data_IF_579071042480
#
_entry.id   IF_579071042480
#
_cell.length_a   1.000
_cell.length_b   1.000
_cell.length_c   1.000
_cell.angle_alpha   90.00
_cell.angle_beta   90.00
_cell.angle_gamma   90.00
#
_symmetry.space_group_name_H-M   'P 1'
#
loop_
_entity.id
_entity.type
_entity.pdbx_description
1 polymer ?
#
# COMPACT_ATOMS: atom_id res chain seq x y z
N UNK A 1 24.08 -5.23 10.53
CA UNK A 1 25.56 -5.38 10.91
C UNK A 1 25.48 -6.24 10.38
N UNK A 2 26.86 -6.45 9.53
CA UNK A 2 27.22 -6.97 8.35
C UNK A 2 27.53 -8.84 8.97
N UNK A 3 26.60 -9.85 8.35
CA UNK A 3 26.68 -11.01 8.59
C UNK A 3 28.41 -11.65 8.56
N UNK A 4 29.30 -11.06 7.46
CA UNK A 4 30.50 -11.46 7.37
C UNK A 4 31.53 -11.22 8.56
N UNK A 5 30.71 -9.88 9.56
CA UNK A 5 31.63 -9.42 10.91
C UNK A 5 31.56 -9.96 12.15
N UNK A 6 30.38 -11.44 11.95
CA UNK A 6 30.31 -12.27 12.98
C UNK A 6 31.21 -13.69 12.86
N UNK A 7 30.75 -13.99 11.62
CA UNK A 7 31.73 -14.82 10.89
C UNK A 7 33.40 -14.35 11.22
N UNK A 8 33.85 -13.69 11.32
CA UNK A 8 35.27 -13.11 10.76
C UNK A 8 36.00 -13.60 12.94
N UNK A 9 35.14 -12.57 13.92
CA UNK A 9 35.04 -13.14 14.98
C UNK A 9 34.71 -14.74 15.69
N UNK A 10 34.60 -15.24 15.00
CA UNK A 10 34.15 -16.87 15.59
C UNK A 10 35.36 -17.51 15.13
N UNK A 11 36.36 -16.98 14.17
CA UNK A 11 37.34 -17.52 13.60
C UNK A 11 38.67 -17.27 14.12
N UNK A 12 39.02 -16.13 14.94
CA UNK A 12 39.43 -15.39 15.64
C UNK A 12 39.44 -15.69 17.17
N UNK A 13 38.49 -16.45 17.72
CA UNK A 13 38.54 -16.99 19.20
C UNK A 13 38.74 -18.48 19.34
N UNK A 14 38.24 -19.04 18.22
CA UNK A 14 39.16 -20.75 18.41
C UNK A 14 40.49 -20.62 17.78
N UNK A 15 41.11 -19.94 17.32
CA UNK A 15 42.48 -19.63 17.38
C UNK A 15 43.32 -19.27 18.58
N UNK A 16 42.70 -18.55 19.34
CA UNK A 16 43.00 -18.22 20.78
C UNK A 16 43.20 -18.96 21.55
N UNK A 17 42.47 -20.37 21.66
CA UNK A 17 41.86 -21.47 22.49
C UNK A 17 43.03 -22.36 22.86
N UNK A 18 43.52 -22.58 21.43
CA UNK A 18 44.80 -23.87 21.15
C UNK A 18 45.99 -23.31 21.55
N UNK A 19 46.76 -21.68 21.53
CA UNK A 19 47.32 -21.65 21.93
C UNK A 19 47.56 -21.66 23.90
N UNK A 20 46.28 -21.91 24.65
CA UNK A 20 46.30 -21.90 25.79
C UNK A 20 46.11 -22.85 26.63
N UNK A 21 46.46 -24.04 25.92
CA UNK A 21 46.43 -25.46 25.85
C UNK A 21 47.42 -25.90 25.85
N UNK A 22 48.28 -25.44 24.89
CA UNK A 22 49.97 -26.09 24.64
C UNK A 22 50.65 -25.46 25.68
N UNK A 23 50.28 -23.65 26.54
CA UNK A 23 51.08 -23.68 27.83
C UNK A 23 50.72 -24.31 28.94
N UNK A 24 50.16 -25.07 29.38
CA UNK A 24 49.51 -25.54 30.31
C UNK A 24 50.54 -27.03 30.74
N UNK A 25 51.01 -27.53 29.39
CA UNK A 25 51.84 -28.75 29.39
C UNK A 25 52.81 -28.85 29.57
N UNK A 26 53.60 -26.99 29.94
CA UNK A 26 55.32 -27.64 30.05
C UNK A 26 55.00 -26.71 31.84
N UNK A 27 54.15 -26.73 32.63
CA UNK A 27 54.51 -26.23 34.08
C UNK A 27 54.93 -27.43 34.98
N UNK A 28 55.35 -28.51 34.17
CA UNK A 28 55.12 -29.83 35.11
C UNK A 28 56.89 -30.64 35.18
N UNK A 29 57.80 -29.81 34.81
CA UNK A 29 58.95 -29.96 34.90
C UNK A 29 59.92 -29.66 36.13
N UNK A 30 59.58 -29.01 37.47
CA UNK A 30 60.34 -28.69 37.49
C UNK A 30 60.09 -29.10 39.23
N UNK A 31 60.51 -29.96 39.91
CA UNK A 31 60.83 -30.69 41.01
C UNK A 31 61.39 -32.12 41.69
N UNK A 32 62.67 -32.15 41.09
CA UNK A 32 63.30 -33.16 41.03
C UNK A 32 63.95 -32.99 42.76
N UNK A 33 63.67 -33.96 43.27
CA UNK A 33 64.10 -34.17 44.43
C UNK A 33 65.56 -34.37 44.80
N UNK A 34 66.13 -33.80 45.94
CA UNK A 34 67.78 -33.95 46.09
C UNK A 34 67.94 -35.66 46.30
N UNK A 35 68.38 -36.14 46.04
CA UNK A 35 68.66 -37.46 45.97
C UNK A 35 69.64 -37.38 47.26
N UNK A 36 69.47 -38.15 48.70
CA UNK A 36 70.06 -37.85 50.04
C UNK A 36 70.67 -39.46 49.46
N UNK A 37 71.72 -39.19 49.59
CA UNK A 37 72.77 -40.14 49.45
C UNK A 37 73.43 -40.29 51.05
N UNK A 38 72.50 -41.52 51.28
CA UNK A 38 72.95 -42.00 52.43
C UNK A 38 74.46 -42.28 52.81
N UNK A 39 75.36 -41.53 53.64
CA UNK A 39 76.28 -41.33 53.96
C UNK A 39 76.61 -42.54 55.30
N UNK A 40 76.84 -43.71 54.65
CA UNK A 40 77.37 -44.85 55.26
C UNK A 40 78.27 -44.89 56.19
N UNK A 41 78.58 -44.12 57.34
CA UNK A 41 78.98 -43.63 58.42
C UNK A 41 78.94 -44.55 59.65
N UNK A 42 79.12 -45.97 59.19
CA UNK A 42 79.34 -46.96 60.43
C UNK A 42 80.00 -45.86 61.42
N UNK A 43 79.28 -45.73 62.54
CA UNK A 43 79.93 -45.30 64.40
C UNK A 43 80.26 -46.45 64.80
N UNK A 44 81.03 -47.27 64.52
CA UNK A 44 81.30 -48.36 64.82
C UNK A 44 82.98 -49.47 65.11
N UNK A 45 83.65 -48.83 64.63
CA UNK A 45 85.50 -49.22 64.90
C UNK A 45 86.16 -47.78 65.49
N UNK A 46 86.37 -48.11 66.66
CA UNK A 46 87.35 -47.62 67.52
C UNK A 46 86.97 -47.88 68.82
N UNK A 47 86.76 -49.45 69.15
CA UNK A 47 86.70 -49.21 70.75
C UNK A 47 87.14 -51.14 70.81
N UNK A 48 88.44 -50.72 71.79
CA UNK A 48 89.63 -52.05 72.51
C UNK A 48 90.30 -52.92 71.05
N UNK A 49 91.21 -52.36 71.43
CA UNK A 49 92.98 -53.18 71.42
C UNK A 49 94.06 -52.61 73.06
N UNK A 50 94.07 -52.07 74.10
CA UNK A 50 94.46 -52.33 75.26
C UNK A 50 95.31 -53.67 75.63
N UNK A 51 96.30 -54.30 75.29
CA UNK A 51 97.16 -55.58 75.56
C UNK A 51 97.82 -55.00 76.07
N UNK A 52 97.92 -55.17 77.46
CA UNK A 52 98.82 -55.91 78.61
C UNK A 52 99.97 -54.76 78.73
N UNK A 53 100.37 -54.11 80.18
CA UNK A 53 101.57 -53.20 80.84
C UNK A 53 102.84 -54.36 81.29
N UNK A 54 104.36 -53.71 80.05
CA UNK A 54 105.44 -54.42 81.37
C UNK A 54 105.40 -53.28 82.15
N UNK A 55 105.95 -54.27 83.08
CA UNK A 55 106.54 -53.88 84.34
C UNK A 55 108.01 -53.05 84.26
N UNK A 56 108.12 -51.88 84.89
CA UNK A 56 109.04 -52.04 85.33
C UNK A 56 109.59 -50.05 86.33
N UNK A 57 109.45 -49.99 87.46
CA UNK A 57 110.64 -48.83 88.29
C UNK A 57 109.56 -47.60 88.06
N UNK A 58 109.39 -46.78 89.40
CA UNK A 58 108.32 -45.81 90.16
C UNK A 58 109.77 -44.50 89.87
N UNK A 59 109.78 -43.32 89.80
CA UNK A 59 108.74 -42.64 90.80
C UNK A 59 108.27 -41.13 90.23
N UNK A 60 108.18 -40.48 91.26
CA UNK A 60 107.27 -39.66 91.14
C UNK A 60 105.59 -38.83 90.38
N UNK A 61 105.18 -39.76 91.79
CA UNK A 61 103.65 -39.19 92.14
C UNK A 61 103.16 -38.18 93.22
N UNK A 62 103.07 -37.50 92.48
CA UNK A 62 101.61 -36.42 92.68
C UNK A 62 101.03 -35.33 92.08
N UNK A 63 102.09 -35.12 91.23
CA UNK A 63 101.64 -33.74 90.18
C UNK A 63 100.81 -33.97 89.01
N UNK A 64 101.22 -35.82 88.73
CA UNK A 64 100.39 -36.24 87.28
C UNK A 64 98.91 -36.16 87.65
N UNK A 65 98.74 -37.08 88.98
CA UNK A 65 97.32 -36.45 89.65
C UNK A 65 96.10 -35.67 89.92
N UNK A 66 97.16 -34.19 90.26
CA UNK A 66 96.29 -33.32 90.29
C UNK A 66 95.54 -32.63 88.62
N UNK A 67 97.22 -32.81 87.77
CA UNK A 67 96.78 -32.12 86.09
C UNK A 67 95.00 -33.15 85.58
N UNK A 68 95.23 -34.39 85.79
CA UNK A 68 94.25 -35.69 85.79
C UNK A 68 92.67 -35.16 86.15
N UNK A 69 93.00 -34.38 87.42
CA UNK A 69 91.83 -34.19 88.26
C UNK A 69 91.22 -32.95 87.59
N UNK A 70 91.86 -32.24 87.20
CA UNK A 70 91.48 -30.45 86.64
C UNK A 70 90.95 -30.97 85.39
N UNK A 71 91.70 -31.92 84.06
CA UNK A 71 91.60 -32.23 83.03
C UNK A 71 89.70 -32.63 83.48
N UNK A 72 89.85 -33.70 83.96
CA UNK A 72 88.17 -34.39 83.94
C UNK A 72 87.58 -33.36 84.76
N UNK A 73 87.67 -31.93 85.55
CA UNK A 73 86.25 -31.27 86.32
C UNK A 73 86.65 -30.65 84.96
N UNK A 74 87.37 -29.91 84.41
CA UNK A 74 87.12 -29.23 83.04
C UNK A 74 86.33 -29.74 81.93
N UNK A 75 86.18 -31.14 81.58
CA UNK A 75 85.53 -31.79 80.77
C UNK A 75 84.05 -31.72 80.99
N UNK A 76 83.87 -32.24 82.43
CA UNK A 76 82.56 -32.41 82.99
C UNK A 76 82.01 -30.48 82.80
N UNK A 77 82.85 -29.83 82.81
CA UNK A 77 82.17 -28.72 82.47
C UNK A 77 82.05 -28.07 81.05
N UNK A 78 82.59 -28.82 80.45
CA UNK A 78 82.53 -28.66 78.61
C UNK A 78 81.37 -29.51 78.30
N UNK A 79 80.96 -30.23 78.31
CA UNK A 79 79.87 -31.52 78.64
C UNK A 79 78.61 -30.43 78.84
N UNK A 80 78.74 -30.08 80.40
CA UNK A 80 77.37 -29.79 80.82
C UNK A 80 77.27 -28.26 79.79
N UNK A 81 78.30 -26.92 79.37
CA UNK A 81 77.82 -26.32 78.08
C UNK A 81 77.34 -26.96 76.93
N UNK A 82 77.75 -28.11 76.54
CA UNK A 82 77.08 -28.75 74.92
C UNK A 82 76.36 -29.34 75.90
N UNK A 83 75.76 -29.68 77.05
CA UNK A 83 74.18 -30.42 77.35
C UNK A 83 73.43 -28.76 76.82
N UNK A 84 73.94 -27.88 78.02
CA UNK A 84 72.90 -26.45 77.62
C UNK A 84 72.86 -25.92 76.13
N UNK A 85 73.54 -26.37 75.56
CA UNK A 85 73.48 -25.50 73.66
C UNK A 85 72.84 -26.69 73.37
N UNK A 86 72.70 -27.84 73.32
CA UNK A 86 71.92 -29.06 73.05
C UNK A 86 70.23 -28.58 73.50
N UNK A 87 70.22 -28.55 74.77
CA UNK A 87 69.27 -28.30 74.64
C UNK A 87 68.44 -26.63 74.14
N UNK A 88 69.13 -25.69 73.98
CA UNK A 88 68.65 -24.86 73.65
C UNK A 88 68.29 -24.72 72.03
N UNK A 89 69.19 -25.76 71.19
CA UNK A 89 68.85 -26.13 70.30
C UNK A 89 67.85 -26.47 69.83
N UNK A 90 67.42 -27.97 70.89
CA UNK A 90 66.17 -28.31 70.75
C UNK A 90 64.97 -27.14 70.88
N UNK A 91 65.23 -26.71 71.59
CA UNK A 91 64.10 -25.51 72.33
C UNK A 91 63.57 -24.80 70.81
N UNK A 92 64.80 -24.19 70.10
CA UNK A 92 64.83 -23.34 69.11
C UNK A 92 64.30 -24.25 67.91
N UNK A 93 64.23 -25.61 67.57
CA UNK A 93 64.27 -26.56 66.74
C UNK A 93 62.27 -26.44 67.15
N UNK A 94 62.23 -26.79 68.04
CA UNK A 94 60.87 -27.36 68.58
C UNK A 94 59.72 -26.09 67.87
N UNK A 95 60.64 -24.79 68.43
CA UNK A 95 59.56 -23.62 68.23
C UNK A 95 59.41 -23.18 66.19
N UNK A 96 60.63 -23.63 65.47
CA UNK A 96 60.95 -23.65 64.47
C UNK A 96 59.87 -24.11 63.44
N UNK A 97 60.07 -25.73 63.84
CA UNK A 97 58.82 -27.10 63.57
C UNK A 97 57.50 -26.24 63.75
N UNK A 98 57.24 -25.98 64.86
CA UNK A 98 55.49 -25.50 65.43
C UNK A 98 55.49 -24.26 64.30
N UNK A 99 56.13 -23.43 63.66
CA UNK A 99 55.79 -22.46 63.38
C UNK A 99 55.65 -22.76 61.62
N UNK A 100 56.67 -23.63 61.06
CA UNK A 100 56.15 -24.25 59.44
C UNK A 100 55.36 -25.16 59.79
N UNK A 101 54.80 -25.50 60.83
CA UNK A 101 53.17 -26.87 61.06
C UNK A 101 52.17 -25.92 60.61
N UNK A 102 52.28 -24.18 61.49
CA UNK A 102 51.20 -23.73 61.52
C UNK A 102 51.31 -23.22 60.12
N UNK A 103 52.49 -22.51 59.38
CA UNK A 103 52.07 -21.98 58.18
C UNK A 103 51.65 -23.13 56.81
N UNK A 104 52.31 -24.45 57.31
CA UNK A 104 51.51 -25.07 56.35
C UNK A 104 50.60 -25.63 56.10
N UNK A 105 49.69 -25.65 57.51
CA UNK A 105 48.39 -25.60 57.73
C UNK A 105 47.74 -24.23 57.31
N UNK A 106 48.06 -23.15 57.18
CA UNK A 106 47.43 -21.81 56.66
C UNK A 106 47.59 -21.77 55.25
N UNK A 107 48.10 -22.23 54.56
CA UNK A 107 48.12 -22.37 52.80
C UNK A 107 47.92 -23.44 52.77
N UNK A 108 47.42 -24.82 53.58
CA UNK A 108 46.68 -25.65 52.69
C UNK A 108 45.26 -25.32 53.01
N UNK A 109 44.76 -24.67 54.19
CA UNK A 109 43.64 -23.81 54.31
C UNK A 109 43.38 -22.84 52.80
N UNK A 110 44.17 -21.68 52.88
CA UNK A 110 43.76 -20.77 51.73
C UNK A 110 43.93 -21.51 50.48
N UNK A 111 44.51 -22.48 49.97
CA UNK A 111 44.54 -23.26 48.78
C UNK A 111 42.88 -24.13 48.50
N UNK A 112 42.55 -24.16 49.82
CA UNK A 112 41.00 -24.98 49.93
C UNK A 112 40.00 -24.09 49.36
N UNK A 113 40.62 -23.22 49.70
CA UNK A 113 38.98 -21.53 49.83
C UNK A 113 39.31 -20.96 48.16
N UNK A 114 40.49 -21.27 47.62
CA UNK A 114 40.54 -20.83 46.27
C UNK A 114 40.44 -21.88 45.63
N UNK A 115 40.65 -23.18 45.95
CA UNK A 115 40.04 -24.30 45.19
C UNK A 115 38.14 -23.84 45.04
N UNK A 116 37.95 -24.16 45.76
CA UNK A 116 36.35 -22.91 46.25
C UNK A 116 36.13 -22.48 44.99
N UNK A 117 36.34 -21.32 45.37
CA UNK A 117 36.15 -20.16 44.52
C UNK A 117 36.24 -20.18 42.96
N UNK A 118 37.41 -21.02 42.68
CA UNK A 118 37.77 -21.31 41.02
C UNK A 118 36.58 -22.34 40.72
N UNK A 119 36.31 -23.25 41.73
CA UNK A 119 34.62 -23.95 41.40
C UNK A 119 33.71 -23.48 40.98
N UNK A 120 33.33 -22.67 41.90
CA UNK A 120 32.19 -21.53 41.87
C UNK A 120 31.91 -20.43 40.51
N UNK A 121 33.34 -20.11 40.32
CA UNK A 121 33.34 -19.47 38.66
C UNK A 121 33.45 -20.32 37.80
N UNK A 122 34.35 -21.30 37.84
CA UNK A 122 33.76 -22.44 36.73
C UNK A 122 32.00 -22.89 36.64
N UNK A 123 31.85 -22.73 37.79
CA UNK A 123 29.97 -23.26 37.20
C UNK A 123 29.04 -21.89 36.76
N UNK A 124 29.31 -20.19 37.49
CA UNK A 124 28.71 -19.38 36.96
C UNK A 124 29.39 -18.88 35.55
N UNK A 125 30.31 -19.33 34.98
CA UNK A 125 30.84 -19.45 33.22
C UNK A 125 30.13 -20.52 32.89
N UNK A 126 29.70 -21.51 33.25
CA UNK A 126 28.67 -22.49 32.00
C UNK A 126 27.52 -21.73 32.39
N UNK A 127 26.61 -21.29 33.29
CA UNK A 127 25.53 -21.08 33.12
C UNK A 127 25.63 -19.57 32.56
N UNK A 128 26.09 -18.73 32.91
CA UNK A 128 26.57 -17.60 31.59
C UNK A 128 26.40 -18.18 30.12
N UNK A 129 27.43 -19.09 30.16
CA UNK A 129 27.33 -19.56 28.55
C UNK A 129 26.12 -20.19 28.20
N UNK A 130 25.38 -21.36 28.69
CA UNK A 130 24.13 -21.44 28.49
C UNK A 130 22.75 -20.46 28.12
N UNK A 131 22.89 -19.46 29.03
CA UNK A 131 22.20 -18.39 28.71
C UNK A 131 22.28 -17.80 27.41
N UNK A 132 23.60 -17.29 27.19
CA UNK A 132 24.09 -16.87 25.49
C UNK A 132 23.93 -17.62 25.03
N UNK A 133 23.72 -19.04 24.43
CA UNK A 133 23.43 -19.88 23.60
C UNK A 133 21.67 -19.76 23.33
N UNK A 134 20.70 -19.79 24.72
CA UNK A 134 19.51 -19.61 24.93
C UNK A 134 19.38 -18.33 23.86
N UNK A 135 19.97 -17.03 24.21
CA UNK A 135 19.79 -15.97 23.87
C UNK A 135 20.08 -15.87 21.97
N UNK A 136 21.19 -16.49 21.60
CA UNK A 136 21.48 -16.76 20.25
C UNK A 136 20.66 -17.46 19.42
N UNK A 137 19.98 -18.31 20.01
CA UNK A 137 18.64 -19.14 19.30
C UNK A 137 17.69 -17.70 19.28
N UNK A 138 16.78 -17.20 20.65
CA UNK A 138 15.99 -15.93 20.43
C UNK A 138 16.52 -15.23 19.35
N UNK A 139 17.29 -14.53 19.00
CA UNK A 139 17.38 -13.68 17.88
C UNK A 139 17.62 -14.33 16.82
N UNK A 140 17.95 -15.15 16.44
CA UNK A 140 18.04 -15.97 15.39
C UNK A 140 16.41 -16.13 14.57
N UNK A 141 15.20 -16.88 15.85
CA UNK A 141 14.48 -16.93 15.84
C UNK A 141 13.41 -15.35 15.48
N UNK A 142 14.06 -14.44 16.10
CA UNK A 142 13.09 -13.02 16.15
C UNK A 142 13.67 -12.45 14.42
N UNK A 143 14.67 -12.59 14.47
CA UNK A 143 15.46 -12.50 12.77
C UNK A 143 14.82 -12.93 11.76
N UNK A 144 14.54 -14.00 11.59
CA UNK A 144 13.55 -15.17 11.03
C UNK A 144 12.08 -15.02 10.84
N UNK A 145 11.19 -14.42 11.86
CA UNK A 145 10.09 -13.76 11.96
C UNK A 145 10.04 -12.32 11.16
N UNK A 146 11.23 -11.40 11.67
CA UNK A 146 11.33 -9.83 10.84
C UNK A 146 11.05 -10.47 9.70
N UNK A 147 12.00 -11.21 8.91
CA UNK A 147 11.91 -11.47 7.08
C UNK A 147 10.69 -11.78 6.90
N UNK A 148 9.87 -12.54 7.76
CA UNK A 148 8.71 -13.37 7.23
C UNK A 148 7.67 -12.28 7.32
N UNK A 149 7.68 -11.49 7.85
CA UNK A 149 6.86 -9.79 8.46
C UNK A 149 7.02 -8.90 7.05
N UNK A 150 8.70 -9.26 6.89
CA UNK A 150 9.07 -7.76 5.53
C UNK A 150 8.36 -8.69 4.18
N UNK A 151 8.32 -10.00 4.12
CA UNK A 151 7.87 -10.46 2.80
C UNK A 151 6.11 -10.43 2.53
N UNK A 152 5.68 -10.28 3.84
CA UNK A 152 4.20 -10.27 4.23
C UNK A 152 3.89 -8.73 3.45
N UNK A 153 4.28 -7.80 4.17
CA UNK A 153 4.06 -6.33 4.14
C UNK A 153 4.44 -5.31 2.50
N UNK A 154 5.68 -6.39 1.86
CA UNK A 154 6.33 -6.27 0.72
C UNK A 154 4.84 -7.01 -0.44
N UNK A 155 4.50 -8.07 0.26
CA UNK A 155 3.18 -8.81 -0.76
C UNK A 155 1.75 -7.37 -0.50
N UNK A 156 1.68 -6.64 1.10
CA UNK A 156 0.70 -5.89 0.82
C UNK A 156 0.68 -4.87 0.02
N UNK A 157 2.13 -4.46 0.07
CA UNK A 157 2.21 -3.18 -1.12
C UNK A 157 1.87 -3.13 -2.45
N UNK A 158 2.18 -4.33 -2.84
CA UNK A 158 1.99 -4.91 -4.38
C UNK A 158 0.15 -4.50 -4.71
N UNK A 159 -0.18 -5.53 -3.66
CA UNK A 159 -1.90 -5.37 -3.81
C UNK A 159 -2.10 -4.06 -3.74
N UNK A 160 -1.94 -3.28 -2.61
CA UNK A 160 -2.44 -1.91 -2.50
C UNK A 160 -1.96 -1.16 -3.42
N UNK A 161 -0.99 -0.93 -4.76
CA UNK A 161 -1.49 -0.59 -5.78
C UNK A 161 -2.02 -1.16 -7.32
N UNK A 162 -1.98 -2.19 -7.07
CA UNK A 162 -3.05 -2.68 -7.96
C UNK A 162 -4.13 -2.29 -7.54
N UNK A 163 -4.33 -2.35 -6.56
CA UNK A 163 -6.15 -1.58 -6.18
C UNK A 163 -6.00 -0.07 -6.41
N UNK A 164 -5.45 0.67 -5.96
CA UNK A 164 -5.17 1.77 -6.56
C UNK A 164 -4.87 2.01 -8.62
N UNK A 165 -4.08 1.38 -9.04
CA UNK A 165 -4.64 1.53 -10.20
C UNK A 165 -6.01 0.97 -10.93
N UNK A 166 -6.74 -0.32 -10.25
CA UNK A 166 -8.34 -0.60 -11.04
C UNK A 166 -9.07 0.73 -10.32
N UNK A 167 -8.73 1.18 -9.02
CA UNK A 167 -9.64 2.20 -8.90
C UNK A 167 -9.69 3.78 -9.95
N UNK A 168 -8.49 4.00 -10.40
CA UNK A 168 -8.48 4.77 -11.59
C UNK A 168 -8.94 4.41 -12.93
N UNK A 169 -8.28 3.66 -13.29
CA UNK A 169 -9.42 2.48 -14.01
C UNK A 169 -10.76 3.31 -13.55
N UNK A 170 -11.54 2.87 -13.09
CA UNK A 170 -13.11 2.97 -12.65
C UNK A 170 -13.20 4.00 -12.86
N UNK A 171 -12.47 5.04 -12.03
CA UNK A 171 -12.59 6.79 -12.09
C UNK A 171 -12.60 7.45 -13.24
N UNK A 172 -11.79 7.00 -14.19
CA UNK A 172 -12.07 7.04 -15.49
C UNK A 172 -13.14 6.40 -16.56
N UNK A 173 -13.60 5.09 -16.54
CA UNK A 173 -14.87 4.75 -17.35
C UNK A 173 -16.02 5.46 -16.70
N UNK A 174 -16.25 5.57 -15.32
CA UNK A 174 -17.20 6.50 -14.67
C UNK A 174 -17.22 8.04 -15.76
N UNK A 175 -16.23 8.45 -15.43
CA UNK A 175 -16.19 9.93 -16.15
C UNK A 175 -16.44 10.13 -17.87
N UNK A 176 -16.37 8.90 -18.54
CA UNK A 176 -16.47 8.56 -19.67
C UNK A 176 -18.20 8.56 -20.04
N UNK A 177 -18.88 7.92 -19.11
CA UNK A 177 -20.28 7.50 -18.60
C UNK A 177 -20.22 8.75 -18.67
N UNK A 178 -20.09 9.27 -17.54
CA UNK A 178 -20.84 10.83 -17.40
C UNK A 178 -20.74 11.64 -18.60
N UNK A 179 -19.91 11.94 -19.27
CA UNK A 179 -19.54 12.40 -20.49
C UNK A 179 -20.84 12.34 -21.62
N UNK A 180 -20.64 10.80 -21.68
CA UNK A 180 -21.81 10.09 -23.00
C UNK A 180 -23.40 10.97 -22.08
N UNK A 181 -23.72 10.32 -20.98
CA UNK A 181 -24.87 10.99 -20.48
C UNK A 181 -25.27 12.40 -20.50
N UNK A 182 -24.08 12.95 -20.29
CA UNK A 182 -24.49 14.69 -20.40
C UNK A 182 -24.87 14.72 -22.21
N UNK A 183 -24.03 13.98 -23.07
CA UNK A 183 -24.26 14.34 -24.76
C UNK A 183 -25.35 13.83 -24.87
N UNK A 184 -25.77 12.81 -24.11
CA UNK A 184 -27.29 12.28 -24.98
C UNK A 184 -28.51 13.06 -24.35
N UNK A 185 -28.36 13.31 -22.71
CA UNK A 185 -29.05 14.89 -22.46
C UNK A 185 -29.18 16.15 -23.49
N UNK A 186 -28.10 16.38 -23.86
CA UNK A 186 -28.29 17.73 -24.92
C UNK A 186 -28.62 17.31 -26.39
N UNK A 187 -28.59 16.08 -26.73
CA UNK A 187 -29.30 15.67 -27.71
C UNK A 187 -30.51 15.49 -27.61
N UNK A 188 -31.31 14.73 -26.73
CA UNK A 188 -32.75 15.14 -25.97
C UNK A 188 -33.51 16.05 -26.23
N UNK A 189 -32.52 17.29 -25.35
CA UNK A 189 -33.42 18.63 -25.32
C UNK A 189 -33.33 19.18 -26.81
N UNK A 190 -32.21 18.73 -27.34
CA UNK A 190 -32.66 19.62 -28.84
C UNK A 190 -33.85 18.65 -29.96
N UNK A 191 -33.66 17.53 -29.47
CA UNK A 191 -35.28 17.11 -30.17
C UNK A 191 -36.30 17.69 -30.26
N UNK A 192 -35.85 17.24 -28.48
CA UNK A 192 -37.22 18.10 -27.93
C UNK A 192 -38.01 19.38 -28.37
N UNK A 193 -36.98 20.45 -28.75
CA UNK A 193 -36.82 21.83 -29.02
C UNK A 193 -37.24 21.66 -30.62
N UNK A 194 -36.70 20.93 -31.27
CA UNK A 194 -37.25 20.11 -33.01
C UNK A 194 -38.59 19.75 -32.90
N UNK A 195 -39.33 19.10 -32.34
CA UNK A 195 -40.02 18.71 -32.30
C UNK A 195 -41.11 19.79 -31.88
N UNK A 196 -40.96 20.38 -30.88
CA UNK A 196 -42.16 21.03 -30.43
C UNK A 196 -42.22 22.55 -31.62
N UNK A 197 -40.65 23.10 -31.59
CA UNK A 197 -41.24 23.53 -33.45
C UNK A 197 -41.67 23.75 -34.42
N UNK A 198 -41.57 22.06 -34.64
CA UNK A 198 -42.79 21.68 -35.31
C UNK A 198 -44.13 20.96 -35.69
N UNK A 199 -44.54 21.05 -34.03
CA UNK A 199 -45.67 20.97 -33.20
C UNK A 199 -46.38 22.47 -33.83
N UNK A 200 -45.49 23.14 -33.41
CA UNK A 200 -46.10 24.43 -33.43
C UNK A 200 -46.50 25.03 -35.16
N UNK A 201 -45.29 24.64 -35.83
CA UNK A 201 -45.12 24.88 -37.04
C UNK A 201 -47.00 24.34 -38.05
N UNK A 202 -47.28 23.19 -37.51
CA UNK A 202 -48.73 22.29 -37.84
C UNK A 202 -49.67 23.13 -37.12
N UNK A 203 -49.82 23.22 -36.21
CA UNK A 203 -50.82 23.66 -35.46
C UNK A 203 -51.31 24.62 -36.20
N UNK A 204 -50.47 25.95 -36.31
CA UNK A 204 -50.51 27.47 -37.00
C UNK A 204 -51.00 27.13 -38.59
N UNK A 205 -50.44 25.81 -39.32
CA UNK A 205 -51.49 25.70 -40.76
C UNK A 205 -52.79 24.60 -40.36
N UNK A 206 -53.10 24.20 -39.45
CA UNK A 206 -54.53 23.39 -38.59
C UNK A 206 -55.30 24.79 -38.66
N UNK A 207 -55.04 25.57 -37.75
CA UNK A 207 -55.66 26.54 -37.32
C UNK A 207 -55.77 27.69 -38.92
N UNK A 208 -55.27 27.51 -39.82
CA UNK A 208 -55.34 28.29 -41.03
C UNK A 208 -55.92 27.73 -42.13
N UNK A 209 -56.17 25.82 -42.10
CA UNK A 209 -57.08 25.35 -42.87
C UNK A 209 -58.64 25.53 -42.01
N UNK A 210 -58.89 25.53 -41.00
CA UNK A 210 -59.85 25.68 -40.12
C UNK A 210 -60.33 27.19 -40.47
N UNK A 211 -59.84 28.27 -40.60
CA UNK A 211 -60.42 29.50 -41.09
C UNK A 211 -60.39 29.47 -42.74
N UNK A 212 -60.10 28.42 -43.22
CA UNK A 212 -60.54 28.73 -44.92
C UNK A 212 -61.39 27.63 -44.86
N UNK A 213 -61.75 26.66 -44.34
CA UNK A 213 -62.95 25.91 -44.40
C UNK A 213 -64.23 26.42 -43.79
N UNK A 214 -64.01 27.16 -42.85
CA UNK A 214 -65.24 27.91 -42.30
C UNK A 214 -65.88 28.81 -43.21
N UNK A 215 -65.15 29.81 -43.72
CA UNK A 215 -65.44 30.68 -45.05
C UNK A 215 -65.99 30.06 -46.33
N UNK A 216 -65.49 28.63 -46.70
CA UNK A 216 -66.20 27.78 -47.71
C UNK A 216 -67.67 27.51 -47.72
N UNK A 217 -68.18 27.18 -48.82
CA UNK A 217 -69.52 26.54 -49.30
C UNK A 217 -69.37 25.19 -48.72
N UNK A 218 -70.33 24.69 -48.21
CA UNK A 218 -70.37 23.44 -47.38
C UNK A 218 -69.75 22.35 -48.53
N UNK A 219 -70.26 22.18 -49.98
CA UNK A 219 -69.27 21.50 -50.77
C UNK A 219 -68.15 21.96 -51.51
N UNK A 220 -67.79 22.81 -51.17
CA UNK A 220 -65.95 23.36 -51.75
C UNK A 220 -65.06 23.07 -50.46
N UNK A 221 -65.50 22.75 -49.13
CA UNK A 221 -64.58 22.48 -47.92
C UNK A 221 -64.10 20.88 -48.29
N UNK A 222 -64.63 19.95 -49.03
CA UNK A 222 -64.30 18.17 -48.96
C UNK A 222 -63.19 18.20 -49.36
N UNK A 223 -62.41 19.14 -50.15
CA UNK A 223 -61.40 18.84 -51.08
C UNK A 223 -60.54 18.94 -50.25
N UNK A 224 -59.92 20.21 -48.76
CA UNK A 224 -59.54 20.16 -47.76
C UNK A 224 -59.37 18.80 -46.46
N UNK A 225 -60.61 18.75 -46.18
CA UNK A 225 -60.81 17.80 -45.40
C UNK A 225 -59.96 16.25 -44.87
N UNK A 226 -59.48 15.76 -45.94
CA UNK A 226 -57.96 14.90 -45.58
C UNK A 226 -56.98 15.57 -45.30
N UNK A 227 -56.75 16.73 -45.76
CA UNK A 227 -55.14 17.08 -45.35
C UNK A 227 -55.25 17.37 -44.26
N UNK A 228 -56.76 18.15 -43.17
CA UNK A 228 -56.89 18.41 -42.00
C UNK A 228 -56.66 17.63 -41.12
N UNK A 229 -57.56 16.54 -41.61
CA UNK A 229 -57.20 15.06 -40.51
C UNK A 229 -56.08 14.52 -40.17
N UNK A 230 -55.35 14.71 -41.52
CA UNK A 230 -53.91 13.78 -41.62
C UNK A 230 -53.11 15.26 -41.00
N UNK A 231 -53.66 16.28 -40.47
CA UNK A 231 -52.83 17.14 -39.76
C UNK A 231 -52.81 16.84 -38.07
N UNK A 232 -54.73 16.74 -38.27
CA UNK A 232 -54.96 16.69 -36.52
C UNK A 232 -54.05 15.28 -35.72
N UNK A 233 -54.02 14.07 -36.95
CA UNK A 233 -53.48 13.13 -36.35
C UNK A 233 -51.83 13.29 -36.20
N UNK A 234 -51.37 13.89 -37.08
CA UNK A 234 -49.58 13.77 -36.75
C UNK A 234 -49.84 15.31 -35.36
N UNK A 235 -50.43 16.20 -35.15
CA UNK A 235 -50.34 16.78 -33.99
C UNK A 235 -50.28 16.11 -32.84
N UNK A 236 -51.71 15.13 -32.49
CA UNK A 236 -51.87 14.37 -31.64
C UNK A 236 -50.72 13.29 -31.27
N UNK A 237 -50.23 12.75 -32.29
CA UNK A 237 -49.25 12.08 -31.96
C UNK A 237 -48.03 12.66 -31.76
N UNK A 238 -47.71 14.11 -31.68
CA UNK A 238 -46.47 14.86 -31.56
C UNK A 238 -46.53 15.33 -30.24
N UNK A 239 -48.14 15.82 -29.76
CA UNK A 239 -48.44 15.94 -27.87
C UNK A 239 -48.36 14.74 -27.61
N UNK A 240 -48.31 13.76 -27.84
CA UNK A 240 -48.59 12.22 -27.18
C UNK A 240 -46.89 12.17 -26.71
N UNK A 241 -46.23 11.86 -27.63
CA UNK A 241 -44.44 12.07 -27.52
C UNK A 241 -43.84 13.29 -26.70
N UNK A 242 -44.79 14.25 -26.92
CA UNK A 242 -43.95 15.72 -25.98
C UNK A 242 -44.75 15.84 -24.50
N UNK A 243 -45.54 14.72 -24.23
CA UNK A 243 -46.02 15.06 -22.63
C UNK A 243 -45.31 14.47 -21.65
N UNK A 244 -44.72 15.05 -20.90
CA UNK A 244 -43.71 14.57 -19.66
C UNK A 244 -44.50 13.42 -18.81
N UNK A 245 -45.16 12.87 -19.42
CA UNK A 245 -45.51 11.66 -18.46
C UNK A 245 -43.81 11.30 -18.09
N UNK A 246 -44.09 10.81 -16.92
CA UNK A 246 -43.05 10.33 -16.08
C UNK A 246 -42.72 8.68 -16.48
N UNK A 247 -43.85 8.59 -16.98
CA UNK A 247 -44.40 7.38 -16.59
C UNK A 247 -44.42 6.47 -17.83
N UNK A 248 -43.86 7.44 -19.10
CA UNK A 248 -43.89 6.16 -20.41
C UNK A 248 -42.71 6.01 -21.04
N UNK A 249 -42.70 4.83 -20.65
CA UNK A 249 -42.14 3.50 -20.68
C UNK A 249 -41.41 3.16 -22.21
N UNK A 250 -42.09 4.34 -23.04
CA UNK A 250 -41.57 4.29 -24.31
C UNK A 250 -40.28 5.13 -24.83
N UNK A 251 -39.45 5.01 -23.93
CA UNK A 251 -37.74 4.94 -24.24
C UNK A 251 -37.71 4.53 -25.64
N UNK A 252 -37.67 5.11 -26.51
CA UNK A 252 -37.37 4.96 -27.84
C UNK A 252 -35.63 3.74 -27.26
N UNK A 253 -35.07 2.73 -27.91
CA UNK A 253 -33.80 2.45 -27.75
C UNK A 253 -33.07 2.84 -28.77
N UNK A 254 -32.44 4.32 -28.32
CA UNK A 254 -31.95 5.28 -28.98
C UNK A 254 -30.47 4.10 -29.80
N UNK A 255 -30.27 3.56 -28.98
CA UNK A 255 -29.25 2.07 -29.59
C UNK A 255 -29.99 2.45 -31.53
N UNK A 256 -31.07 1.84 -31.44
CA UNK A 256 -31.45 2.04 -33.02
C UNK A 256 -31.68 3.70 -33.95
N UNK A 257 -30.28 4.37 -34.02
CA UNK A 257 -30.15 5.34 -34.58
C UNK A 257 -30.64 5.53 -35.82
N UNK A 258 -30.72 4.40 -36.28
CA UNK A 258 -30.96 3.97 -38.23
C UNK A 258 -32.45 4.78 -38.45
N UNK A 259 -33.27 4.27 -37.22
CA UNK A 259 -34.93 3.94 -37.52
C UNK A 259 -35.36 5.50 -37.20
N UNK A 260 -34.63 6.07 -36.15
CA UNK A 260 -35.35 7.13 -36.02
C UNK A 260 -35.16 8.43 -37.19
N UNK A 261 -34.22 8.11 -37.90
CA UNK A 261 -33.62 9.06 -38.72
C UNK A 261 -34.08 8.81 -39.97
N UNK A 262 -34.08 7.52 -40.26
CA UNK A 262 -35.74 6.66 -41.38
C UNK A 262 -36.59 7.78 -41.03
N UNK A 263 -37.63 7.43 -40.06
CA UNK A 263 -38.91 7.91 -39.61
C UNK A 263 -39.08 9.53 -39.45
N UNK A 264 -38.22 10.19 -39.11
CA UNK A 264 -37.98 11.96 -39.57
C UNK A 264 -37.60 12.39 -40.95
N UNK A 265 -37.11 11.05 -41.66
CA UNK A 265 -36.61 11.45 -43.22
C UNK A 265 -37.92 11.29 -44.05
N UNK A 266 -38.52 10.37 -43.64
CA UNK A 266 -39.54 9.79 -44.24
C UNK A 266 -41.42 11.00 -43.72
N UNK A 267 -41.06 11.68 -42.09
CA UNK A 267 -41.98 12.41 -41.69
C UNK A 267 -42.05 14.14 -42.60
N UNK A 268 -40.57 14.34 -42.59
CA UNK A 268 -40.36 15.50 -43.59
C UNK A 268 -40.89 15.62 -45.26
N UNK A 269 -40.45 14.34 -45.44
CA UNK A 269 -40.52 14.12 -46.90
C UNK A 269 -42.26 14.01 -47.29
N UNK A 270 -43.04 13.24 -46.19
CA UNK A 270 -44.48 13.65 -46.81
C UNK A 270 -44.95 15.10 -46.10
N UNK A 271 -44.38 15.70 -45.56
CA UNK A 271 -44.64 16.92 -45.19
C UNK A 271 -44.17 17.94 -46.59
N UNK A 272 -43.58 17.55 -46.78
CA UNK A 272 -42.83 18.81 -48.11
C UNK A 272 -43.41 18.63 -49.44
N UNK A 273 -43.99 17.15 -49.59
CA UNK A 273 -44.62 16.75 -50.27
C UNK A 273 -46.18 17.68 -50.68
N UNK A 274 -46.43 17.62 -49.08
CA UNK A 274 -48.09 18.02 -48.96
C UNK A 274 -47.91 19.46 -48.59
N UNK A 275 -46.91 20.27 -48.57
CA UNK A 275 -46.85 21.37 -48.90
C UNK A 275 -46.66 22.05 -49.96
N UNK A 276 -45.94 21.62 -50.84
CA UNK A 276 -45.87 21.52 -52.08
C UNK A 276 -47.26 21.80 -53.22
N UNK A 277 -48.33 20.53 -52.50
CA UNK A 277 -49.38 20.39 -53.19
C UNK A 277 -50.55 21.48 -53.11
N UNK A 278 -50.77 22.10 -51.44
CA UNK A 278 -50.80 23.30 -50.76
C UNK A 278 -50.94 24.61 -52.12
N UNK A 279 -49.27 24.67 -52.06
CA UNK A 279 -48.94 25.71 -52.70
C UNK A 279 -49.14 25.68 -54.35
N UNK A 280 -49.21 24.16 -54.93
CA UNK A 280 -49.88 24.26 -56.27
C UNK A 280 -51.21 25.24 -56.62
N UNK A 281 -51.84 24.42 -54.87
CA UNK A 281 -53.75 24.51 -55.11
C UNK A 281 -53.55 26.16 -54.82
N UNK A 282 -53.18 26.71 -54.30
CA UNK A 282 -52.83 27.92 -53.86
C UNK A 282 -53.11 29.11 -55.38
N UNK A 283 -51.45 28.25 -55.74
CA UNK A 283 -51.37 29.22 -57.25
C UNK A 283 -52.67 29.10 -58.13
N UNK A 284 -53.21 27.94 -58.38
CA UNK A 284 -54.81 27.61 -59.22
C UNK A 284 -55.71 28.67 -58.49
N UNK A 285 -55.81 28.66 -57.23
CA UNK A 285 -56.86 29.53 -56.87
C UNK A 285 -56.48 30.94 -57.39
N UNK A 286 -55.41 31.50 -57.16
CA UNK A 286 -54.81 32.69 -57.33
C UNK A 286 -54.81 33.39 -59.04
N UNK A 287 -54.70 32.20 -59.73
CA UNK A 287 -55.35 32.25 -61.14
C UNK A 287 -56.87 32.50 -61.50
N UNK A 288 -57.44 31.60 -60.68
CA UNK A 288 -58.91 31.97 -61.02
C UNK A 288 -59.57 32.83 -60.39
N UNK A 289 -59.00 33.42 -59.45
CA UNK A 289 -59.07 35.01 -58.72
C UNK A 289 -58.97 35.83 -59.79
N UNK A 290 -57.85 36.06 -60.27
CA UNK A 290 -57.24 37.00 -61.38
C UNK A 290 -58.54 37.09 -62.46
N UNK A 291 -58.64 35.72 -63.40
CA UNK A 291 -59.81 35.77 -63.95
C UNK A 291 -61.05 36.10 -63.59
N UNK A 292 -61.52 35.72 -62.84
CA UNK A 292 -63.24 35.94 -62.00
C UNK A 292 -62.88 37.80 -61.99
N UNK A 293 -61.78 38.17 -61.74
CA UNK A 293 -61.53 40.06 -61.56
C UNK A 293 -61.56 40.68 -62.64
N UNK A 294 -61.04 39.83 -63.99
CA UNK A 294 -61.20 40.47 -65.37
C UNK A 294 -62.38 39.96 -65.61
N UNK A 295 -63.01 38.84 -65.62
CA UNK A 295 -64.59 38.68 -66.02
C UNK A 295 -65.30 39.94 -65.63
N UNK A 296 -65.16 40.23 -63.92
CA UNK A 296 -66.33 41.06 -63.11
C UNK A 296 -65.85 42.36 -64.29
N UNK A 297 -64.70 42.93 -64.36
CA UNK A 297 -64.12 44.07 -64.75
C UNK A 297 -65.14 44.40 -66.11
N UNK A 298 -64.73 42.92 -67.47
CA UNK A 298 -65.83 43.01 -68.32
C UNK A 298 -67.69 43.38 -68.66
N UNK A 299 -67.87 42.36 -67.45
CA UNK A 299 -69.80 42.78 -67.26
C UNK A 299 -69.76 44.35 -66.47
N UNK A 300 -68.73 44.78 -65.68
CA UNK A 300 -69.17 46.14 -65.13
C UNK A 300 -69.30 47.39 -66.57
N UNK A 301 -68.33 46.62 -67.63
CA UNK A 301 -67.98 47.45 -68.52
C UNK A 301 -69.40 47.52 -69.78
N UNK A 302 -69.62 46.24 -69.80
CA UNK A 302 -70.89 45.86 -70.58
C UNK A 302 -72.45 46.87 -69.98
N UNK A 303 -72.70 46.59 -68.60
CA UNK A 303 -73.18 47.44 -67.87
C UNK A 303 -73.53 48.55 -68.18
N UNK A 304 -72.12 49.24 -67.61
CA UNK A 304 -71.73 50.73 -68.52
C UNK A 304 -72.41 51.19 -70.15
N UNK A 305 -72.13 50.21 -70.61
CA UNK A 305 -72.88 50.46 -72.29
C UNK A 305 -73.87 50.40 -72.29
N UNK A 306 -74.45 49.15 -71.67
CA UNK A 306 -75.69 48.65 -72.02
C UNK A 306 -76.87 49.98 -70.89
N UNK A 307 -76.20 50.69 -70.21
CA UNK A 307 -77.46 52.04 -69.83
C UNK A 307 -76.94 52.92 -70.40
N UNK A 308 -76.04 53.21 -71.26
CA UNK A 308 -75.81 54.43 -72.51
C UNK A 308 -76.55 54.32 -73.71
N UNK A 309 -76.44 52.99 -73.88
CA UNK A 309 -77.76 52.85 -74.96
C UNK A 309 -79.22 52.60 -74.59
N UNK A 310 -79.45 52.30 -73.18
CA UNK A 310 -80.63 52.70 -72.63
C UNK A 310 -80.96 54.26 -73.32
N UNK A 311 -80.01 54.68 -72.18
CA UNK A 311 -80.42 56.57 -72.44
C UNK A 311 -80.67 56.99 -73.86
N UNK A 312 -79.66 56.32 -74.84
CA UNK A 312 -79.48 57.05 -76.57
C UNK A 312 -81.07 56.43 -77.00
N UNK A 313 -81.67 55.32 -76.37
CA UNK A 313 -83.06 54.98 -77.09
C UNK A 313 -83.97 55.80 -76.16
N UNK A 314 -84.14 56.49 -74.84
CA UNK A 314 -84.53 56.52 -74.31
C UNK A 314 -85.26 58.48 -75.06
N UNK A 315 -83.77 58.60 -75.25
CA UNK A 315 -83.91 59.98 -76.50
C UNK A 315 -84.66 59.99 -77.94
N UNK A 316 -84.12 58.88 -77.80
CA UNK A 316 -84.36 58.73 -79.71
C UNK A 316 -86.46 58.35 -79.47
N UNK A 317 -86.62 57.67 -78.65
CA UNK A 317 -88.19 57.61 -78.28
C UNK A 317 -88.69 59.09 -78.05
N UNK A 318 -88.30 60.22 -77.36
CA UNK A 318 -88.64 61.30 -76.92
C UNK A 318 -88.88 62.13 -78.21
N UNK A 319 -87.82 61.86 -79.32
CA UNK A 319 -87.78 62.64 -80.51
C UNK A 319 -88.58 61.83 -81.32
N UNK A 320 -88.74 60.35 -81.73
CA UNK A 320 -90.34 60.11 -82.07
C UNK A 320 -91.42 60.78 -81.34
N UNK A 321 -91.78 60.77 -80.39
CA UNK A 321 -92.62 60.97 -80.08
C UNK A 321 -93.19 62.77 -80.31
N UNK A 322 -92.46 63.59 -80.08
CA UNK A 322 -91.87 65.04 -80.42
C UNK A 322 -92.85 64.83 -82.17
N UNK A 323 -92.01 64.61 -82.66
CA UNK A 323 -92.51 64.17 -84.46
C UNK A 323 -93.68 63.50 -84.87
N UNK A 324 -93.97 62.51 -83.95
CA UNK A 324 -95.66 62.42 -84.24
C UNK A 324 -96.55 63.08 -83.37
N UNK A 325 -96.24 63.82 -82.67
CA UNK A 325 -97.35 65.44 -82.04
C UNK A 325 -97.75 66.35 -83.49
N UNK A 326 -95.82 66.79 -83.74
CA UNK A 326 -96.10 67.65 -85.06
C UNK A 326 -96.65 66.77 -86.64
N UNK A 327 -97.36 65.63 -86.06
CA UNK A 327 -98.03 65.25 -87.49
C UNK A 327 -99.28 65.20 -87.21
N UNK A 328 -99.71 65.53 -86.03
CA UNK A 328 -101.19 65.38 -85.38
C UNK A 328 -102.10 66.64 -85.63
N UNK A 329 -101.26 67.97 -85.88
CA UNK A 329 -102.07 69.12 -86.02
C UNK A 329 -102.08 69.69 -87.40
#
# INVERSE_FOLDING_TARGET
MDVMVILGLRAQNTKKTSDFEEQNQNTHCLLKEPEWRESLINPQCMLNDIGQPCCSTPPQHDDMRKDSQEQNAQLIHEMKEQEKIILDLKKKHKKAVGQFEQHTANLTCELEEQTKKISDLKCQKRKLFLDLEVQIKRIFDLECQKGKLVLDLEGQIKRISDLEFQTEMLVRDLEEQTSKASALEKRDAKIKEVFSAFAGTMLSELEYQEELISQMSPDDGKFLLPSHNTLVHLVEIIEQWTADDEDSDMMFDLEDEPQFEQLYTELLSRFNEQSCKVKIQAMKLDDQKSMIDEQNSAIFELETQKRKLAGDLEEQNEKVALLLDLLRE
#
